data_IF_081790738711
#
_entry.id   IF_081790738711
#
_cell.length_a   1.000
_cell.length_b   1.000
_cell.length_c   1.000
_cell.angle_alpha   90.00
_cell.angle_beta   90.00
_cell.angle_gamma   90.00
#
_symmetry.space_group_name_H-M   'P 1'
#
loop_
_entity.id
_entity.type
_entity.pdbx_description
1 polymer ?
#
# COMPACT_ATOMS: atom_id res chain seq x y z
N UNK A 1 -8.79 -3.65 7.26
CA UNK A 1 -9.99 -3.79 7.34
C UNK A 1 -10.83 -3.48 5.66
N UNK A 2 -10.87 -2.86 5.39
CA UNK A 2 -11.35 -2.67 3.88
C UNK A 2 -10.88 -3.66 2.89
N UNK A 3 -9.72 -3.66 2.73
CA UNK A 3 -9.23 -4.97 2.13
C UNK A 3 -9.65 -6.70 2.44
N UNK A 4 -10.07 -6.58 3.78
CA UNK A 4 -10.94 -8.15 4.31
C UNK A 4 -12.24 -7.96 3.87
N UNK A 5 -13.00 -7.28 3.92
CA UNK A 5 -14.28 -6.70 3.68
C UNK A 5 -14.68 -6.57 2.28
N UNK A 6 -14.40 -5.73 2.07
CA UNK A 6 -14.27 -5.47 0.07
C UNK A 6 -13.85 -6.39 -0.53
N UNK A 7 -13.17 -7.71 -0.19
CA UNK A 7 -11.88 -8.25 -0.83
C UNK A 7 -12.75 -9.00 -2.01
N UNK A 8 -14.28 -10.05 -0.86
CA UNK A 8 -15.09 -10.70 -1.35
C UNK A 8 -15.82 -10.03 -2.40
N UNK A 9 -16.08 -8.76 -2.98
CA UNK A 9 -16.78 -8.00 -4.18
C UNK A 9 -15.64 -7.71 -5.34
N UNK A 10 -14.59 -7.39 -4.80
CA UNK A 10 -13.36 -7.30 -6.23
C UNK A 10 -12.45 -8.66 -6.18
N UNK A 11 -12.56 -9.49 -5.45
CA UNK A 11 -11.74 -10.82 -5.93
C UNK A 11 -12.16 -11.11 -7.01
N UNK A 12 -13.62 -11.25 -7.26
CA UNK A 12 -13.76 -12.15 -8.65
C UNK A 12 -12.84 -11.42 -10.22
N UNK A 13 -12.89 -10.91 -9.90
CA UNK A 13 -12.28 -9.39 -10.94
C UNK A 13 -11.28 -9.64 -11.02
N UNK A 14 -10.15 -9.53 -9.62
CA UNK A 14 -9.40 -9.98 -9.44
C UNK A 14 -8.33 -11.44 -10.22
N UNK A 15 -9.11 -12.67 -9.75
CA UNK A 15 -9.19 -13.90 -9.93
C UNK A 15 -9.45 -13.82 -11.83
N UNK A 16 -10.45 -13.11 -12.40
CA UNK A 16 -10.69 -13.20 -13.60
C UNK A 16 -9.54 -12.42 -14.40
N UNK A 17 -8.53 -11.12 -13.83
CA UNK A 17 -7.62 -10.66 -14.89
C UNK A 17 -6.03 -11.26 -14.16
N UNK A 18 -6.44 -11.95 -13.18
CA UNK A 18 -4.71 -12.78 -12.73
C UNK A 18 -4.87 -14.04 -13.95
N UNK A 19 -5.93 -14.42 -13.83
CA UNK A 19 -6.27 -15.64 -14.99
C UNK A 19 -6.18 -15.81 -16.29
N UNK A 20 -6.57 -14.51 -17.08
CA UNK A 20 -6.34 -14.03 -18.28
C UNK A 20 -4.56 -13.68 -18.21
N UNK A 21 -4.07 -12.54 -17.23
CA UNK A 21 -2.67 -12.72 -17.75
C UNK A 21 -1.46 -13.97 -17.80
N UNK A 22 -1.89 -14.73 -16.72
CA UNK A 22 -0.97 -15.92 -16.70
C UNK A 22 -1.10 -16.94 -18.17
N UNK A 23 -2.56 -17.02 -18.22
CA UNK A 23 -2.68 -17.71 -19.61
C UNK A 23 -2.40 -17.11 -20.97
N UNK A 24 -1.52 -15.37 -20.79
CA UNK A 24 -0.93 -14.76 -21.60
C UNK A 24 0.41 -14.96 -21.63
N UNK A 25 1.33 -15.80 -20.70
CA UNK A 25 2.39 -16.11 -20.33
C UNK A 25 3.35 -15.19 -19.32
N UNK A 26 2.11 -13.97 -18.57
CA UNK A 26 2.54 -12.67 -17.74
C UNK A 26 2.84 -13.26 -16.44
N UNK A 27 4.21 -12.45 -16.30
CA UNK A 27 4.44 -13.39 -14.52
C UNK A 27 4.59 -12.52 -13.88
N UNK A 28 3.80 -13.00 -12.13
CA UNK A 28 3.95 -11.92 -11.34
C UNK A 28 4.59 -10.67 -11.15
N UNK A 29 5.78 -10.81 -11.08
CA UNK A 29 7.11 -10.03 -11.20
C UNK A 29 6.68 -8.51 -12.52
N UNK A 30 6.13 -8.85 -13.59
CA UNK A 30 6.25 -8.26 -14.13
C UNK A 30 4.80 -7.26 -14.43
N UNK A 31 4.15 -7.99 -13.77
CA UNK A 31 2.86 -6.75 -12.91
C UNK A 31 3.19 -5.87 -11.97
N UNK A 32 3.81 -6.61 -10.98
CA UNK A 32 4.51 -5.75 -9.80
C UNK A 32 5.22 -4.74 -10.39
N UNK A 33 6.05 -4.91 -11.45
CA UNK A 33 6.88 -4.19 -11.67
C UNK A 33 5.88 -2.85 -13.00
N UNK A 34 4.85 -3.10 -13.20
CA UNK A 34 3.46 -2.58 -13.76
C UNK A 34 3.48 -1.34 -13.16
N UNK A 35 2.50 -2.16 -12.00
CA UNK A 35 2.02 -1.32 -10.81
C UNK A 35 2.97 -0.37 -10.43
N UNK A 36 4.40 -0.80 -10.39
CA UNK A 36 4.86 0.24 -9.69
C UNK A 36 5.07 1.19 -10.11
N UNK A 37 5.16 1.34 -11.97
CA UNK A 37 5.37 2.93 -12.77
C UNK A 37 4.24 3.46 -13.15
N UNK A 38 3.16 2.54 -12.26
CA UNK A 38 1.65 3.23 -12.61
C UNK A 38 1.65 4.16 -11.48
N UNK A 39 2.21 3.73 -10.30
CA UNK A 39 2.02 3.94 -8.70
C UNK A 39 2.52 5.92 -8.77
N UNK A 40 3.71 5.45 -9.48
CA UNK A 40 5.16 6.38 -9.26
C UNK A 40 4.17 7.52 -10.73
N UNK A 41 4.02 6.98 -11.66
CA UNK A 41 2.81 8.25 -12.38
C UNK A 41 1.81 9.28 -11.74
N UNK A 42 1.48 8.17 -10.83
CA UNK A 42 0.29 9.23 -9.85
C UNK A 42 0.65 10.81 -9.36
N UNK A 43 2.39 10.36 -9.04
CA UNK A 43 2.99 11.52 -8.38
C UNK A 43 3.36 12.62 -9.47
N UNK A 44 3.71 12.10 -10.86
CA UNK A 44 3.93 12.85 -11.83
C UNK A 44 2.43 13.57 -12.16
N UNK A 45 1.81 12.88 -12.66
CA UNK A 45 0.41 13.91 -12.89
C UNK A 45 -0.01 14.49 -11.72
N UNK A 46 -0.34 14.59 -10.36
CA UNK A 46 -0.38 15.47 -9.37
C UNK A 46 0.46 16.73 -9.62
N UNK A 47 1.58 16.79 -9.81
CA UNK A 47 2.78 17.45 -9.85
C UNK A 47 2.55 18.63 -11.08
N UNK A 48 1.85 17.65 -12.14
CA UNK A 48 1.53 18.53 -13.28
C UNK A 48 0.00 19.04 -13.31
N UNK A 49 -0.41 19.19 -12.44
CA UNK A 49 -2.10 19.75 -12.11
C UNK A 49 -3.05 18.60 -12.92
N UNK A 50 -3.01 17.61 -12.80
CA UNK A 50 -4.06 16.44 -13.21
C UNK A 50 -4.32 15.68 -11.95
N UNK A 51 -4.61 16.00 -10.67
CA UNK A 51 -4.82 15.25 -9.78
C UNK A 51 -6.24 14.00 -9.75
N UNK A 52 -7.48 14.19 -10.33
CA UNK A 52 -8.35 12.99 -11.09
C UNK A 52 -7.80 11.94 -11.51
N UNK A 53 -6.76 12.40 -12.49
CA UNK A 53 -6.39 11.40 -13.47
C UNK A 53 -5.46 10.63 -12.32
N UNK A 54 -4.70 11.33 -11.51
CA UNK A 54 -3.32 10.66 -10.48
C UNK A 54 -4.84 9.76 -9.81
N UNK A 55 -5.41 10.30 -9.38
CA UNK A 55 -5.88 9.06 -8.35
C UNK A 55 -6.87 7.86 -9.27
N UNK A 56 -7.05 8.02 -10.21
CA UNK A 56 -7.68 6.86 -10.79
C UNK A 56 -6.45 5.98 -10.88
N UNK A 57 -5.23 6.68 -11.86
CA UNK A 57 -3.76 6.02 -12.43
C UNK A 57 -3.39 5.11 -11.04
N UNK A 58 -3.82 5.63 -9.84
CA UNK A 58 -3.07 5.03 -8.34
C UNK A 58 -4.08 3.76 -8.28
N UNK A 59 -5.27 3.91 -8.62
CA UNK A 59 -6.66 2.60 -7.65
C UNK A 59 -6.14 1.82 -8.93
N UNK A 60 -5.59 2.22 -10.18
CA UNK A 60 -5.13 1.26 -10.96
C UNK A 60 -4.18 0.25 -10.89
N UNK A 61 -2.92 1.13 -10.21
CA UNK A 61 -1.91 0.69 -9.59
C UNK A 61 -2.10 -0.44 -8.85
N UNK A 62 -3.28 0.32 -7.39
CA UNK A 62 -3.29 -1.09 -6.51
C UNK A 62 -4.20 -1.73 -6.72
N UNK A 63 -5.05 -2.21 -8.29
CA UNK A 63 -5.76 -3.20 -8.50
C UNK A 63 -4.78 -4.13 -8.77
N UNK A 64 -3.70 -3.68 -9.96
CA UNK A 64 -2.43 -4.48 -10.64
C UNK A 64 -1.60 -5.56 -9.52
N UNK A 65 -1.37 -4.57 -8.50
CA UNK A 65 -1.21 -5.12 -7.16
C UNK A 65 -1.71 -6.03 -6.52
N UNK A 66 -2.96 -6.62 -6.56
CA UNK A 66 -3.61 -7.37 -5.86
C UNK A 66 -3.69 -8.14 -6.92
N UNK A 67 -3.46 -8.03 -8.17
CA UNK A 67 -3.80 -8.98 -9.19
C UNK A 67 -2.09 -9.87 -9.26
N UNK A 68 -1.49 -9.25 -9.11
CA UNK A 68 -0.16 -10.08 -9.11
C UNK A 68 0.57 -10.91 -8.01
N UNK A 69 -0.28 -10.62 -6.75
CA UNK A 69 -0.72 -11.59 -5.71
C UNK A 69 -0.98 -12.40 -6.01
N UNK A 70 -2.56 -12.54 -6.59
CA UNK A 70 -3.66 -13.73 -6.44
C UNK A 70 -2.64 -14.51 -7.82
N UNK A 71 -1.65 -13.83 -8.90
CA UNK A 71 -1.07 -14.22 -9.96
C UNK A 71 0.11 -15.75 -9.39
N UNK A 72 0.56 -15.10 -8.04
CA UNK A 72 1.80 -15.42 -7.48
C UNK A 72 1.00 -16.75 -6.92
N UNK A 73 -0.03 -16.84 -5.93
CA UNK A 73 -0.77 -17.75 -5.54
C UNK A 73 -1.18 -19.04 -6.49
N UNK A 74 -1.84 -18.54 -7.44
CA UNK A 74 -1.88 -19.46 -8.59
C UNK A 74 -0.17 -20.23 -9.23
N UNK A 75 0.87 -19.78 -8.89
CA UNK A 75 1.93 -20.60 -9.64
C UNK A 75 2.86 -20.89 -8.68
N UNK A 76 3.97 -19.82 -8.40
CA UNK A 76 5.00 -20.26 -7.09
C UNK A 76 5.14 -19.09 -6.62
N UNK A 77 4.83 -18.39 -5.56
CA UNK A 77 5.37 -17.20 -4.75
C UNK A 77 7.12 -17.50 -4.80
N UNK A 78 7.69 -16.60 -4.73
CA UNK A 78 9.02 -15.80 -4.47
C UNK A 78 9.19 -15.13 -3.45
N UNK A 79 10.21 -15.64 -3.04
CA UNK A 79 10.72 -14.18 -1.56
C UNK A 79 11.27 -13.35 -2.36
N UNK A 80 12.07 -13.12 -3.50
CA UNK A 80 12.41 -11.37 -4.21
C UNK A 80 11.42 -11.13 -4.62
N UNK A 81 10.26 -11.63 -4.71
CA UNK A 81 8.52 -11.12 -5.39
C UNK A 81 8.17 -10.96 -4.12
N UNK A 82 8.14 -11.15 -2.79
CA UNK A 82 7.98 -10.78 -1.76
C UNK A 82 8.47 -9.36 -1.43
N UNK A 83 9.89 -9.20 -1.43
CA UNK A 83 10.44 -8.23 -1.17
C UNK A 83 9.99 -6.74 -1.71
N UNK A 84 9.90 -7.26 -3.81
CA UNK A 84 9.31 -6.23 -4.50
C UNK A 84 8.54 -5.51 -4.18
N UNK A 85 7.25 -6.18 -4.11
CA UNK A 85 5.85 -6.35 -3.87
C UNK A 85 6.30 -5.29 -2.34
N UNK A 86 6.51 -5.18 -0.88
CA UNK A 86 6.43 -4.62 -0.25
C UNK A 86 7.83 -3.64 0.07
N UNK A 87 8.38 -3.40 -0.88
CA UNK A 87 9.46 -2.02 -1.21
C UNK A 87 8.68 -1.29 -2.26
N UNK A 88 8.38 -1.53 -3.34
CA UNK A 88 7.48 -1.04 -4.12
C UNK A 88 6.50 -0.40 -3.71
N UNK A 89 5.82 -0.91 -3.10
CA UNK A 89 4.87 0.05 -1.74
C UNK A 89 5.19 1.21 -1.12
N UNK A 90 5.91 0.97 -0.73
CA UNK A 90 7.04 2.14 0.10
C UNK A 90 7.48 3.04 -0.93
N UNK A 91 7.89 2.67 -1.79
CA UNK A 91 8.45 3.55 -3.24
C UNK A 91 7.29 4.59 -3.38
N UNK A 92 5.78 4.23 -3.69
CA UNK A 92 4.78 4.91 -4.78
C UNK A 92 4.15 5.56 -3.17
N UNK A 93 4.15 5.35 -2.28
CA UNK A 93 3.81 6.17 -1.14
C UNK A 93 4.96 7.08 -0.63
N UNK A 94 5.94 6.77 -0.62
CA UNK A 94 6.76 7.84 -0.85
C UNK A 94 7.13 8.92 -1.85
N UNK A 95 6.67 8.64 -3.05
CA UNK A 95 6.71 9.33 -4.00
C UNK A 95 5.52 10.58 -4.04
N UNK A 96 4.62 10.09 -3.49
CA UNK A 96 3.41 10.96 -3.54
C UNK A 96 3.33 11.87 -2.13
N UNK A 97 4.41 11.41 -0.69
CA UNK A 97 4.26 11.82 0.17
C UNK A 97 5.24 12.91 -0.40
N UNK A 98 6.18 12.87 -0.86
CA UNK A 98 6.97 14.09 -1.64
C UNK A 98 6.55 14.57 -2.44
N UNK A 99 5.76 14.45 -3.33
CA UNK A 99 4.85 15.35 -4.60
C UNK A 99 4.07 16.16 -3.74
N UNK A 100 3.52 15.75 -2.80
CA UNK A 100 2.53 16.59 -2.04
C UNK A 100 3.18 18.07 -0.95
N UNK A 101 4.50 17.26 -0.37
CA UNK A 101 5.42 17.96 0.37
C UNK A 101 5.84 19.27 -0.38
N UNK A 102 6.10 18.70 -2.11
CA UNK A 102 6.52 19.76 -2.53
C UNK A 102 5.79 20.67 -3.42
N UNK A 103 4.02 20.70 -3.52
CA UNK A 103 3.59 21.35 -4.15
C UNK A 103 2.71 21.71 -2.67
N UNK A 104 3.08 21.62 -1.62
CA UNK A 104 2.18 22.42 -0.29
C UNK A 104 3.00 22.32 0.83
N UNK A 105 4.17 23.16 0.85
CA UNK A 105 5.17 23.15 1.41
C UNK A 105 4.88 23.64 3.13
N UNK A 106 3.52 23.96 3.04
CA UNK A 106 2.90 24.49 4.34
C UNK A 106 2.49 23.54 5.37
N UNK A 107 2.24 21.95 4.76
CA UNK A 107 1.91 20.85 5.38
C UNK A 107 3.40 19.90 5.86
N UNK A 108 4.03 20.50 5.72
CA UNK A 108 5.50 19.43 5.44
C UNK A 108 5.72 18.77 7.19
N UNK A 109 5.45 19.48 7.95
CA UNK A 109 5.42 19.12 9.34
C UNK A 109 4.58 17.64 9.54
N UNK A 110 3.14 17.95 9.19
CA UNK A 110 2.20 17.12 9.02
C UNK A 110 2.74 15.66 8.60
N UNK A 111 3.12 15.54 7.40
CA UNK A 111 3.56 15.06 6.24
C UNK A 111 5.11 14.42 6.83
N UNK A 112 5.76 14.92 7.33
CA UNK A 112 6.95 14.51 8.04
C UNK A 112 6.35 13.24 9.72
N UNK A 113 5.08 13.76 9.96
CA UNK A 113 4.51 13.11 11.25
C UNK A 113 4.36 11.64 10.17
N UNK A 114 3.48 11.91 9.32
CA UNK A 114 2.95 10.85 8.63
C UNK A 114 3.56 9.49 8.19
N UNK A 115 5.36 10.28 7.83
CA UNK A 115 6.09 9.20 7.58
C UNK A 115 7.00 8.73 8.46
N UNK A 116 6.96 9.49 9.66
CA UNK A 116 7.74 8.68 10.81
C UNK A 116 6.72 7.47 11.02
N UNK A 117 5.06 7.55 11.08
CA UNK A 117 4.51 6.84 11.79
C UNK A 117 4.31 5.56 10.79
N UNK A 118 4.22 5.53 9.65
CA UNK A 118 4.40 4.51 8.53
C UNK A 118 6.09 4.02 9.08
N UNK A 119 7.09 4.43 9.23
CA UNK A 119 8.38 3.73 9.58
C UNK A 119 8.10 3.00 10.70
N UNK A 120 7.21 3.83 11.83
CA UNK A 120 7.32 2.81 13.10
C UNK A 120 6.21 2.03 12.77
N UNK A 121 5.47 1.87 12.04
CA UNK A 121 4.04 0.76 11.73
C UNK A 121 4.57 -0.34 10.50
N UNK A 122 5.63 -0.14 10.07
CA UNK A 122 6.11 -0.65 8.72
C UNK A 122 7.45 -1.61 9.75
N UNK A 123 8.36 -0.80 10.37
CA UNK A 123 9.37 -1.30 11.02
C UNK A 123 8.99 -2.76 11.89
N UNK A 124 7.88 -2.47 12.46
CA UNK A 124 6.85 -3.48 13.18
C UNK A 124 6.19 -4.39 13.02
N UNK A 125 5.78 -4.51 11.43
CA UNK A 125 5.03 -5.16 10.99
C UNK A 125 6.62 -6.35 10.05
N UNK A 126 7.69 -5.63 9.49
CA UNK A 126 8.61 -6.56 9.08
C UNK A 126 9.20 -7.36 9.99
N UNK A 127 9.32 -6.76 11.23
CA UNK A 127 10.36 -7.45 12.36
C UNK A 127 9.39 -8.71 12.42
N UNK A 128 8.02 -8.48 13.38
CA UNK A 128 7.14 -9.53 13.87
C UNK A 128 7.32 -10.69 12.30
N UNK A 129 7.16 -10.27 11.16
CA UNK A 129 6.92 -11.15 10.03
C UNK A 129 8.46 -12.19 9.93
N UNK A 130 9.42 -11.18 10.40
CA UNK A 130 10.88 -11.96 10.62
C UNK A 130 11.29 -12.84 11.34
N UNK A 131 10.28 -12.58 12.70
CA UNK A 131 11.01 -13.37 13.49
C UNK A 131 9.80 -14.46 13.94
N UNK A 132 8.82 -14.30 13.54
CA UNK A 132 7.57 -15.37 13.94
C UNK A 132 7.53 -16.55 12.62
N UNK A 133 6.97 -17.32 13.55
CA UNK A 133 6.86 -18.58 12.85
C UNK A 133 6.38 -18.69 11.43
N UNK A 134 6.26 -19.24 10.36
CA UNK A 134 5.21 -18.84 9.16
C UNK A 134 4.02 -19.75 8.95
N UNK A 135 2.77 -18.49 9.34
CA UNK A 135 1.99 -19.27 9.42
C UNK A 135 1.00 -18.86 8.36
N UNK A 136 0.04 -20.15 7.92
CA UNK A 136 -1.08 -19.27 6.73
C UNK A 136 -0.30 -19.21 5.75
N UNK A 137 -1.04 -18.85 4.41
CA UNK A 137 -1.08 -18.51 2.78
C UNK A 137 -0.01 -17.90 3.30
N UNK A 138 0.51 -17.03 3.25
CA UNK A 138 1.10 -15.70 3.32
C UNK A 138 2.67 -16.21 3.15
N UNK A 139 3.82 -15.88 3.27
CA UNK A 139 5.66 -15.83 2.71
C UNK A 139 5.80 -15.82 4.38
N UNK A 140 5.04 -15.06 5.10
CA UNK A 140 5.60 -14.50 6.00
C UNK A 140 4.63 -14.22 7.31
N UNK A 141 4.46 -14.24 8.69
CA UNK A 141 3.00 -13.68 9.09
C UNK A 141 2.36 -12.47 9.45
N UNK A 142 1.10 -12.08 8.82
CA UNK A 142 0.49 -10.96 8.58
C UNK A 142 0.14 -10.55 9.34
N UNK A 143 0.04 -9.30 10.07
CA UNK A 143 -0.73 -8.76 11.14
C UNK A 143 -1.41 -7.45 10.41
N UNK A 144 -2.73 -7.61 10.51
CA UNK A 144 -3.84 -6.65 10.27
C UNK A 144 -3.80 -5.61 10.56
N UNK A 145 -4.12 -4.17 10.07
CA UNK A 145 -3.92 -3.48 10.97
C UNK A 145 -5.19 -2.71 10.59
N UNK A 146 -5.34 -1.47 11.45
CA UNK A 146 -6.48 0.16 11.22
C UNK A 146 -6.35 0.04 9.80
N UNK A 147 -5.13 0.71 9.67
CA UNK A 147 -4.56 1.49 7.91
C UNK A 147 -3.66 -0.05 7.58
N UNK A 148 -4.58 -0.35 6.44
CA UNK A 148 -3.76 -1.61 4.95
C UNK A 148 -3.81 -0.26 4.00
N UNK A 149 -3.90 -1.11 2.90
CA UNK A 149 -3.22 -0.43 1.76
C UNK A 149 -4.67 0.44 1.38
N UNK A 150 -5.63 -0.07 1.21
CA UNK A 150 -7.03 0.32 0.86
C UNK A 150 -7.40 2.00 1.55
N UNK A 151 -6.86 1.90 2.83
CA UNK A 151 -7.11 2.97 3.64
C UNK A 151 -6.16 4.20 3.27
N UNK A 152 -4.76 3.68 3.27
CA UNK A 152 -3.88 4.53 2.93
C UNK A 152 -4.55 5.21 1.33
N UNK A 153 -4.79 4.68 0.61
CA UNK A 153 -5.25 5.11 -1.52
C UNK A 153 -6.49 5.64 -0.76
N UNK A 154 -7.28 5.43 0.16
CA UNK A 154 -8.17 6.60 0.46
C UNK A 154 -7.66 7.82 0.73
N UNK A 155 -6.81 7.49 1.48
CA UNK A 155 -6.63 9.01 2.75
C UNK A 155 -5.67 9.69 1.20
N UNK A 156 -4.38 9.28 0.27
CA UNK A 156 -4.06 9.50 -0.75
C UNK A 156 -5.26 10.43 -1.91
N UNK A 157 -6.17 9.57 -1.72
CA UNK A 157 -7.04 10.01 -3.01
C UNK A 157 -7.76 11.64 -2.20
N UNK A 158 -7.93 11.29 -0.80
CA UNK A 158 -8.72 12.87 -0.28
C UNK A 158 -7.37 13.71 -0.01
N UNK A 159 -6.36 13.94 0.11
CA UNK A 159 -5.18 14.90 0.13
C UNK A 159 -5.01 15.23 -1.21
N UNK A 160 -4.84 14.33 -2.66
CA UNK A 160 -4.71 14.89 -3.94
C UNK A 160 -5.81 15.74 -4.66
N UNK A 161 -7.22 15.49 -4.32
CA UNK A 161 -8.66 15.88 -4.54
C UNK A 161 -8.80 17.44 -3.84
N UNK A 162 -8.81 16.96 -2.72
CA UNK A 162 -9.18 18.12 -1.81
C UNK A 162 -7.93 19.15 -0.84
N UNK A 163 -7.18 20.10 -1.50
CA UNK A 163 -6.32 20.36 -0.88
C UNK A 163 -6.71 21.35 0.46
N UNK A 164 -7.71 21.73 0.35
CA UNK A 164 -8.41 22.90 1.28
C UNK A 164 -8.62 21.62 2.68
N UNK A 165 -8.35 20.63 2.86
CA UNK A 165 -8.63 19.27 4.02
C UNK A 165 -6.88 18.89 3.91
N UNK A 166 -6.32 19.40 2.85
CA UNK A 166 -4.79 18.69 3.03
C UNK A 166 -4.33 18.56 4.43
N UNK A 167 -4.12 19.61 5.31
CA UNK A 167 -3.82 19.54 6.78
C UNK A 167 -4.78 18.33 7.61
N UNK A 168 -5.80 18.16 7.77
CA UNK A 168 -6.29 17.50 8.22
C UNK A 168 -6.58 16.10 7.77
N UNK A 169 -6.34 15.90 6.31
CA UNK A 169 -6.31 14.48 5.91
C UNK A 169 -5.07 13.92 6.17
N UNK A 170 -4.20 14.60 6.19
CA UNK A 170 -2.90 13.96 6.46
C UNK A 170 -2.44 13.83 8.44
N UNK A 171 -3.05 14.88 9.07
CA UNK A 171 -3.16 14.72 10.35
C UNK A 171 -4.40 13.20 11.02
N UNK A 172 -5.13 13.14 10.16
CA UNK A 172 -6.04 12.16 10.37
C UNK A 172 -5.21 10.31 10.23
N UNK A 173 -4.45 10.71 8.63
CA UNK A 173 -4.10 9.55 8.19
C UNK A 173 -2.57 9.61 8.97
N UNK A 174 -1.80 10.44 9.67
CA UNK A 174 -0.80 10.11 10.41
C UNK A 174 -1.35 9.65 11.78
N UNK A 175 -2.51 9.89 12.67
CA UNK A 175 -3.08 9.32 13.99
C UNK A 175 -3.87 7.75 13.47
N UNK A 176 -4.06 7.73 12.41
CA UNK A 176 -4.64 6.15 11.95
C UNK A 176 -3.47 5.34 11.65
N UNK A 177 -2.24 5.53 11.57
CA UNK A 177 -0.83 5.04 11.10
C UNK A 177 -0.73 5.09 12.26
N UNK A 178 0.26 5.61 12.93
CA UNK A 178 0.66 5.74 14.74
C UNK A 178 -0.61 4.78 15.32
N UNK A 179 -1.34 5.06 15.05
CA UNK A 179 -2.55 3.71 15.99
C UNK A 179 -2.53 1.72 15.70
N UNK A 180 -2.13 1.83 14.16
CA UNK A 180 -2.10 0.53 13.75
C UNK A 180 -0.65 0.04 13.79
N UNK A 181 0.43 1.29 14.22
CA UNK A 181 1.82 0.55 14.26
C UNK A 181 1.70 0.51 15.81
N UNK A 182 1.34 1.01 16.93
CA UNK A 182 1.01 0.24 18.40
C UNK A 182 0.03 -1.16 18.31
N UNK A 183 -1.07 -0.97 17.56
CA UNK A 183 -1.97 -2.17 17.44
C UNK A 183 -0.87 -3.31 17.20
N UNK A 184 -0.15 -3.26 16.02
CA UNK A 184 0.92 -4.24 16.02
C UNK A 184 1.43 -4.63 17.16
N UNK A 185 2.51 -3.37 17.78
CA UNK A 185 3.46 -3.93 19.15
C UNK A 185 2.87 -4.35 19.76
N UNK A 186 1.50 -4.29 20.34
CA UNK A 186 0.80 -4.69 21.14
C UNK A 186 0.43 -6.38 20.89
N UNK A 187 -0.12 -6.85 19.72
CA UNK A 187 0.06 -7.82 19.34
C UNK A 187 1.10 -8.99 18.90
N UNK A 188 2.28 -8.09 18.62
CA UNK A 188 3.02 -8.74 18.33
C UNK A 188 3.69 -9.28 20.16
N UNK A 189 3.55 -8.64 20.99
CA UNK A 189 3.61 -9.06 22.48
C UNK A 189 2.86 -10.61 22.98
N UNK A 190 1.36 -10.71 22.34
CA UNK A 190 0.72 -11.73 22.26
C UNK A 190 1.27 -12.94 21.85
N UNK A 191 1.76 -12.58 20.63
CA UNK A 191 2.18 -13.42 19.87
C UNK A 191 3.41 -14.28 20.04
N UNK A 192 4.39 -13.31 20.46
CA UNK A 192 6.22 -13.88 20.87
C UNK A 192 6.32 -14.18 22.24
N UNK A 193 5.65 -13.72 23.22
CA UNK A 193 5.12 -14.45 24.60
C UNK A 193 4.28 -15.16 24.73
#
# INVERSE_FOLDING_TARGET
MLDTHARKYVQPSIEKTASFLLRRGRTPNQITILALFLGLSTSLLYLSGYPIIGVIVLWVSGFLDAVDGTMARHTKSSPFGTVMDVTFDRIVEVAMIVAVAYLHPEVMWPLLLLSVSIIISMTVFLVVGAVSEKAGIKSFYYQAGAAERSEGFIFFSIMLLFPNFLLWSTLLFFAVELFTGIQRFMEAKRILQ
#
